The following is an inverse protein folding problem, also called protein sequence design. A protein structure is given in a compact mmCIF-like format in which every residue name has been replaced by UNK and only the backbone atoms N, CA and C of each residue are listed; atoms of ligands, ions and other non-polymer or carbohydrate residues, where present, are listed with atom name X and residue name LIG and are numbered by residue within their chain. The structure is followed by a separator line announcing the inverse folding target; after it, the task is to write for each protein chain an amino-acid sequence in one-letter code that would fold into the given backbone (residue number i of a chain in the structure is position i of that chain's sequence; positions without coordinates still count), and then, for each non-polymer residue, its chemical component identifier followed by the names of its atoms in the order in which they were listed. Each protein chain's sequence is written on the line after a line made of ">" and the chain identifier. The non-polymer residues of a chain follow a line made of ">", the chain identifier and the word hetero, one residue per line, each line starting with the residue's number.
data_IF_391956319609
#
_entry.id   IF_391956319609
#
_cell.length_a   1.000
_cell.length_b   1.000
_cell.length_c   1.000
_cell.angle_alpha   90.00
_cell.angle_beta   90.00
_cell.angle_gamma   90.00
#
_symmetry.space_group_name_H-M   'P 1'
#
loop_
_entity.id
_entity.type
_entity.pdbx_description
1 polymer ?
#
# COMPACT_ATOMS: atom_id res chain seq x y z
N UNK A 1 4.53 27.60 19.06
CA UNK A 1 4.74 26.04 19.51
C UNK A 1 3.56 24.96 19.62
N UNK A 2 2.56 25.31 20.02
CA UNK A 2 1.92 24.38 20.31
C UNK A 2 1.26 23.74 18.64
N UNK A 3 1.02 24.51 17.71
CA UNK A 3 0.92 24.61 15.97
C UNK A 3 1.68 23.81 15.35
N UNK A 4 3.21 23.81 15.61
CA UNK A 4 4.22 22.87 15.36
C UNK A 4 3.90 21.34 15.97
N UNK A 5 3.66 20.99 17.00
CA UNK A 5 3.69 19.94 17.61
C UNK A 5 2.35 19.15 16.98
N UNK A 6 1.39 20.09 16.73
CA UNK A 6 0.56 19.28 16.09
C UNK A 6 0.53 18.84 14.50
N UNK A 7 1.44 20.21 13.90
CA UNK A 7 1.87 19.28 12.51
C UNK A 7 2.60 18.10 12.60
N UNK A 8 3.36 17.96 13.61
CA UNK A 8 4.60 17.30 13.82
C UNK A 8 4.08 15.67 13.92
N UNK A 9 3.06 15.59 14.25
CA UNK A 9 1.96 14.47 15.09
C UNK A 9 1.19 14.14 14.13
N UNK A 10 0.46 14.88 12.71
CA UNK A 10 -0.08 14.48 11.61
C UNK A 10 1.08 14.17 10.80
N UNK A 11 1.96 14.23 10.47
CA UNK A 11 2.99 14.16 9.58
C UNK A 11 3.66 12.90 10.18
N UNK A 12 4.30 12.81 11.47
CA UNK A 12 4.24 11.28 11.91
C UNK A 12 3.13 10.01 11.93
N UNK A 13 1.98 10.65 11.92
CA UNK A 13 1.10 9.25 11.82
C UNK A 13 0.77 8.90 10.46
N UNK A 14 0.56 9.78 9.42
CA UNK A 14 0.01 9.80 8.03
C UNK A 14 1.16 9.71 7.10
N UNK A 15 2.33 10.71 7.15
CA UNK A 15 3.43 10.57 6.14
C UNK A 15 4.62 9.85 6.36
N UNK A 16 4.12 8.65 7.55
CA UNK A 16 5.15 7.65 7.14
C UNK A 16 4.85 6.21 6.96
N UNK A 17 5.98 6.18 5.85
CA UNK A 17 5.47 4.51 5.23
C UNK A 17 5.72 3.45 6.03
N UNK A 18 6.01 3.20 7.34
CA UNK A 18 5.04 2.12 7.95
C UNK A 18 4.04 1.76 8.42
N UNK A 19 3.61 0.95 9.56
CA UNK A 19 2.54 0.13 9.58
C UNK A 19 1.61 0.50 10.31
N UNK A 20 2.33 1.56 11.61
CA UNK A 20 1.87 1.86 12.29
C UNK A 20 0.17 2.82 12.75
N UNK A 21 -0.02 3.38 11.47
CA UNK A 21 -1.41 3.71 11.27
C UNK A 21 -2.23 2.98 11.00
N UNK A 22 -2.19 1.83 9.71
CA UNK A 22 -3.34 0.75 9.52
C UNK A 22 -3.29 -0.16 10.84
N UNK A 23 -1.67 -0.32 11.41
CA UNK A 23 -1.89 -1.16 12.83
C UNK A 23 -3.29 -0.94 13.98
N UNK A 24 -2.93 0.32 13.56
CA UNK A 24 -4.08 1.39 14.63
C UNK A 24 -5.47 1.55 15.03
N UNK A 25 -4.96 1.44 12.94
CA UNK A 25 -6.85 1.22 12.23
C UNK A 25 -7.33 -0.06 12.49
N UNK A 26 -6.92 -0.80 12.33
CA UNK A 26 -7.26 -2.65 12.44
C UNK A 26 -7.54 -2.71 13.95
N UNK A 27 -6.64 -2.09 14.58
CA UNK A 27 -6.62 -3.40 15.95
C UNK A 27 -7.79 -2.29 16.80
N UNK A 28 -7.86 -0.89 16.60
CA UNK A 28 -8.23 -0.08 17.57
C UNK A 28 -9.10 0.60 17.07
N UNK A 29 -9.77 1.17 15.86
CA UNK A 29 -10.40 2.19 15.15
C UNK A 29 -11.39 0.84 14.70
N UNK A 30 -11.19 -0.11 13.85
CA UNK A 30 -12.40 -0.84 13.15
C UNK A 30 -12.48 -1.86 14.19
N UNK A 31 -11.98 -2.31 15.40
CA UNK A 31 -12.13 -3.29 15.83
C UNK A 31 -13.18 -2.83 16.96
N UNK A 32 -13.14 -1.48 17.31
CA UNK A 32 -14.06 -1.00 18.13
C UNK A 32 -15.78 -0.69 17.69
N UNK A 33 -15.50 -0.21 16.10
CA UNK A 33 -16.83 0.13 15.33
C UNK A 33 -17.22 -1.12 15.30
N UNK A 34 -16.62 -2.62 14.91
CA UNK A 34 -17.25 -3.90 14.88
C UNK A 34 -18.29 -4.10 16.44
N UNK A 35 -19.31 -4.49 15.88
CA UNK A 35 -20.90 -4.76 16.83
C UNK A 35 -21.09 -3.63 17.51
N UNK A 36 -20.34 -2.17 17.29
CA UNK A 36 -21.79 -0.91 17.35
C UNK A 36 -22.76 -1.07 16.82
N UNK A 37 -23.51 -0.10 17.49
CA UNK A 37 -25.12 -0.05 17.52
C UNK A 37 -25.21 1.51 16.24
N UNK A 38 -25.98 1.19 15.26
CA UNK A 38 -26.84 2.41 14.15
C UNK A 38 -27.77 2.99 14.93
N UNK A 39 -28.01 4.60 14.77
CA UNK A 39 -29.02 4.93 15.54
C UNK A 39 -30.88 4.20 15.23
N UNK A 40 -30.60 3.63 14.40
CA UNK A 40 -32.08 2.52 14.16
C UNK A 40 -31.56 1.36 14.91
N UNK A 41 -30.49 1.25 15.43
CA UNK A 41 -30.25 -0.08 16.74
C UNK A 41 -29.96 -1.14 16.12
N UNK A 42 -29.97 -1.34 14.93
CA UNK A 42 -29.12 -2.55 13.61
C UNK A 42 -27.24 -2.44 13.73
N UNK A 43 -26.64 -3.56 14.59
CA UNK A 43 -25.63 -4.17 14.91
C UNK A 43 -24.51 -4.02 13.15
N UNK A 44 -23.42 -3.29 13.41
CA UNK A 44 -22.32 -3.07 12.96
C UNK A 44 -21.60 -4.20 11.93
N UNK A 45 -21.40 -4.75 11.60
CA UNK A 45 -20.25 -5.77 10.81
C UNK A 45 -19.79 -5.40 9.78
N UNK A 46 -18.31 -5.36 9.64
CA UNK A 46 -17.18 -5.01 8.54
C UNK A 46 -17.01 -6.48 8.17
N UNK A 47 -16.76 -6.15 6.90
CA UNK A 47 -16.45 -7.04 6.18
C UNK A 47 -15.05 -7.77 6.06
N UNK A 48 -14.92 -8.32 6.08
CA UNK A 48 -13.04 -9.20 6.40
C UNK A 48 -12.48 -9.47 5.11
N UNK A 49 -13.15 -9.42 4.01
CA UNK A 49 -12.81 -9.47 2.74
C UNK A 49 -11.97 -8.46 2.49
N UNK A 50 -10.67 -8.35 2.05
CA UNK A 50 -10.25 -6.71 1.31
C UNK A 50 -11.00 -6.66 0.16
N UNK A 51 -11.31 -7.73 -0.86
CA UNK A 51 -12.33 -7.07 -2.12
C UNK A 51 -13.60 -6.19 -1.62
N UNK A 52 -14.07 -6.43 -0.60
CA UNK A 52 -15.07 -5.53 -0.01
C UNK A 52 -14.77 -3.88 0.38
N UNK A 53 -12.97 -4.19 0.51
CA UNK A 53 -12.70 -2.39 1.35
C UNK A 53 -12.39 -1.78 0.29
N UNK A 54 -12.49 -0.61 0.64
CA UNK A 54 -11.47 0.19 -0.04
C UNK A 54 -11.09 1.74 1.00
N UNK A 55 -9.72 2.41 0.93
CA UNK A 55 -9.38 2.98 1.55
C UNK A 55 -9.23 4.59 0.49
N UNK A 56 -9.35 5.57 1.18
CA UNK A 56 -9.22 6.64 0.41
C UNK A 56 -8.81 7.84 1.35
N UNK A 57 -8.19 9.02 0.70
CA UNK A 57 -7.13 10.17 1.05
C UNK A 57 -6.74 11.32 0.34
N UNK A 58 -6.86 12.20 0.95
CA UNK A 58 -5.94 13.25 0.36
C UNK A 58 -5.18 14.21 1.02
N UNK A 59 -3.97 14.69 -0.05
CA UNK A 59 -2.69 14.89 0.91
C UNK A 59 -2.09 14.11 1.91
N UNK A 60 -1.88 14.31 2.94
CA UNK A 60 -1.03 13.44 3.72
C UNK A 60 -1.68 11.85 4.38
N UNK A 61 -3.66 12.43 3.99
CA UNK A 61 -4.31 11.20 3.94
C UNK A 61 -3.99 10.29 2.88
N UNK A 62 -3.45 10.81 1.92
CA UNK A 62 -4.04 10.52 0.21
C UNK A 62 -2.37 8.92 0.38
N UNK A 63 -1.15 9.42 0.94
CA UNK A 63 -0.13 8.72 0.98
C UNK A 63 -0.59 7.59 2.23
N UNK A 64 -1.29 8.42 3.84
CA UNK A 64 -1.34 7.09 4.24
C UNK A 64 -2.73 5.92 3.69
N UNK A 65 -3.38 6.35 2.94
CA UNK A 65 -4.48 5.12 2.33
C UNK A 65 -3.29 4.37 1.54
N UNK A 66 -2.51 5.03 0.84
CA UNK A 66 -1.89 3.78 -0.23
C UNK A 66 -1.00 3.19 0.81
N UNK A 67 -0.01 3.69 1.50
CA UNK A 67 0.63 2.85 3.04
C UNK A 67 -0.43 2.27 3.54
N UNK A 68 -1.26 2.18 4.01
CA UNK A 68 -2.14 1.41 4.83
C UNK A 68 -2.51 0.12 3.67
N UNK A 69 -3.02 0.43 2.47
CA UNK A 69 -3.02 -0.80 1.51
C UNK A 69 -2.40 -1.56 1.28
N UNK A 70 -0.98 -1.13 1.10
CA UNK A 70 0.33 -1.47 0.84
C UNK A 70 1.03 -2.04 2.16
N UNK A 71 0.49 -2.06 3.49
CA UNK A 71 1.21 -3.15 4.50
C UNK A 71 0.46 -4.16 4.84
N UNK A 72 -0.53 -3.77 4.38
CA UNK A 72 -1.99 -4.55 4.61
C UNK A 72 -3.02 -4.74 3.28
N UNK A 73 -2.87 -5.56 2.54
CA UNK A 73 -3.53 -5.84 0.90
C UNK A 73 -4.14 -6.96 1.70
N UNK A 74 -4.19 -7.55 2.59
CA UNK A 74 -5.59 -8.70 3.14
C UNK A 74 -6.63 -7.74 4.01
N UNK A 75 -6.92 -6.14 3.88
CA UNK A 75 -7.91 -5.28 4.45
C UNK A 75 -7.98 -4.59 3.36
N UNK A 76 -7.55 -4.18 2.25
CA UNK A 76 -7.76 -3.23 1.42
C UNK A 76 -7.04 -3.42 0.23
N UNK A 77 -7.93 -3.96 -1.05
CA UNK A 77 -7.95 -4.19 -2.39
C UNK A 77 -8.18 -2.63 -2.85
N UNK A 78 -8.56 -1.41 -2.77
CA UNK A 78 -9.06 -0.58 -3.37
C UNK A 78 -8.13 0.71 -2.86
N UNK A 79 -7.95 1.38 -3.60
CA UNK A 79 -7.01 2.95 -2.88
C UNK A 79 -7.62 3.78 -3.82
N UNK A 80 -8.19 4.93 -2.90
CA UNK A 80 -8.27 6.48 -4.11
C UNK A 80 -7.45 7.33 -2.74
N UNK A 81 -6.56 8.31 -3.70
CA UNK A 81 -5.88 9.20 -3.23
C UNK A 81 -6.06 10.13 -3.81
N UNK A 82 -5.77 11.65 -3.74
CA UNK A 82 -6.19 12.37 -4.07
C UNK A 82 -4.94 13.32 -3.62
N UNK A 83 -4.31 14.24 -4.42
CA UNK A 83 -3.21 15.61 -4.06
C UNK A 83 -2.25 14.57 -3.23
N UNK A 84 -1.97 13.45 -3.54
CA UNK A 84 -0.89 12.72 -2.48
C UNK A 84 0.09 13.28 -2.32
N UNK A 85 1.04 13.18 -1.17
CA UNK A 85 2.07 13.60 -0.19
C UNK A 85 3.13 12.67 -0.29
N UNK A 86 3.22 12.35 -1.77
CA UNK A 86 4.74 10.93 -2.15
C UNK A 86 5.85 11.81 -2.57
N UNK A 87 5.80 12.93 -1.62
CA UNK A 87 6.81 13.69 -1.61
C UNK A 87 7.74 13.58 -0.35
N UNK A 88 9.20 14.52 -0.52
CA UNK A 88 9.68 13.93 0.61
C UNK A 88 9.85 14.04 1.75
N UNK A 89 8.61 14.15 2.62
CA UNK A 89 8.38 14.56 4.02
C UNK A 89 8.57 13.04 4.82
N UNK A 90 8.50 12.23 5.11
CA UNK A 90 8.81 11.40 5.83
C UNK A 90 9.16 9.77 4.79
N UNK A 91 9.73 9.78 3.85
CA UNK A 91 10.00 9.00 3.05
C UNK A 91 9.19 8.46 2.30
N UNK A 92 8.27 9.30 2.14
CA UNK A 92 6.82 9.27 0.55
C UNK A 92 7.94 9.14 -0.47
N UNK A 93 8.62 10.41 -1.30
CA UNK A 93 9.63 9.87 -2.25
C UNK A 93 10.23 8.53 -2.51
N UNK A 94 10.26 7.98 -1.49
CA UNK A 94 10.73 6.55 -1.88
C UNK A 94 10.22 5.58 -2.38
N UNK A 95 9.03 5.64 -2.50
CA UNK A 95 7.59 4.56 -2.87
C UNK A 95 7.81 4.68 -4.39
N UNK A 96 8.13 5.19 -5.15
CA UNK A 96 8.09 4.69 -6.45
C UNK A 96 9.46 4.02 -6.81
N UNK A 97 10.32 4.16 -6.03
CA UNK A 97 11.39 3.23 -6.37
C UNK A 97 11.28 1.79 -5.31
N UNK A 98 10.61 1.62 -4.27
CA UNK A 98 10.17 0.48 -3.72
C UNK A 98 8.81 -0.60 -4.05
N UNK A 99 8.13 0.65 -4.90
CA UNK A 99 6.81 -0.15 -5.57
C UNK A 99 7.50 -0.93 -6.86
N UNK A 100 8.59 -0.40 -7.57
CA UNK A 100 9.66 -1.12 -8.69
C UNK A 100 10.19 -2.18 -8.39
N UNK A 101 10.75 -2.11 -6.94
CA UNK A 101 11.36 -3.16 -6.51
C UNK A 101 10.67 -4.57 -6.00
N UNK A 102 9.69 -4.05 -5.55
CA UNK A 102 9.02 -5.38 -4.88
C UNK A 102 7.66 -5.85 -5.69
N UNK A 103 7.44 -7.15 -5.00
CA UNK A 103 6.22 -8.00 -5.82
C UNK A 103 5.19 -7.05 -5.73
N UNK A 104 4.37 -7.02 -6.87
CA UNK A 104 3.05 -6.59 -7.01
C UNK A 104 1.81 -7.06 -5.92
N UNK A 105 1.14 -6.31 -5.30
CA UNK A 105 0.29 -6.44 -4.26
C UNK A 105 -1.20 -6.41 -5.42
N UNK A 106 -2.32 -6.90 -4.61
CA UNK A 106 -3.26 -7.35 -5.28
C UNK A 106 -4.45 -6.16 -5.06
N UNK A 107 -4.13 -4.89 -5.90
CA UNK A 107 -4.22 -3.73 -5.53
C UNK A 107 -4.95 -3.04 -6.91
N UNK A 108 -6.07 -2.26 -6.83
CA UNK A 108 -6.83 -1.21 -7.44
C UNK A 108 -6.43 0.23 -6.97
N UNK A 109 -5.88 1.10 -8.11
CA UNK A 109 -5.40 2.64 -7.85
C UNK A 109 -5.80 3.50 -8.09
N UNK A 110 -6.54 4.34 -7.93
CA UNK A 110 -6.91 5.26 -8.30
C UNK A 110 -6.43 6.88 -8.22
N UNK A 111 -6.08 7.35 -9.05
CA UNK A 111 -5.33 8.87 -8.44
C UNK A 111 -5.78 9.99 -9.08
N UNK A 112 -5.58 11.10 -7.97
CA UNK A 112 -6.35 12.54 -8.38
C UNK A 112 -5.09 13.45 -7.97
N UNK A 113 -4.55 14.32 -8.76
CA UNK A 113 -3.97 15.26 -8.26
C UNK A 113 -4.01 16.56 -9.60
N UNK A 114 -3.43 17.68 -9.51
CA UNK A 114 -3.24 18.66 -10.83
C UNK A 114 -2.43 19.79 -11.14
N UNK A 115 -1.92 19.99 -11.81
CA UNK A 115 -1.13 20.56 -12.43
C UNK A 115 -0.57 21.64 -12.25
N UNK A 116 -1.33 22.67 -10.71
CA UNK A 116 -0.90 23.51 -9.80
C UNK A 116 -1.00 23.04 -8.32
N UNK A 117 -0.71 21.85 -8.55
CA UNK A 117 -0.26 21.64 -6.88
C UNK A 117 0.69 22.61 -6.19
N UNK A 118 1.04 21.76 -4.92
CA UNK A 118 1.76 22.72 -3.85
C UNK A 118 3.56 22.03 -4.32
N UNK A 119 4.20 23.28 -4.73
CA UNK A 119 5.28 22.87 -4.39
C UNK A 119 6.00 23.69 -3.16
N UNK A 120 7.43 22.70 -2.56
CA UNK A 120 8.08 23.19 -1.46
C UNK A 120 9.81 22.85 -1.97
N UNK A 121 10.66 23.77 -1.28
CA UNK A 121 11.87 24.07 -1.68
C UNK A 121 12.38 22.15 -1.18
N UNK A 122 12.16 22.46 0.25
CA UNK A 122 12.67 21.18 0.77
C UNK A 122 12.10 19.80 0.71
N UNK A 123 10.83 19.84 0.17
CA UNK A 123 9.71 18.52 0.13
C UNK A 123 9.73 17.98 -1.51
N UNK A 124 9.57 18.82 -2.19
CA UNK A 124 9.66 18.41 -3.59
C UNK A 124 8.03 18.96 -4.51
N UNK A 125 7.74 18.39 -5.51
CA UNK A 125 6.76 19.33 -5.79
C UNK A 125 5.41 18.10 -6.55
N UNK A 126 4.73 18.51 -5.95
CA UNK A 126 3.68 16.99 -5.17
C UNK A 126 2.86 16.57 -6.46
N UNK A 127 2.46 16.83 -7.36
CA UNK A 127 2.29 16.65 -9.18
C UNK A 127 3.07 15.97 -9.31
N UNK A 128 4.56 15.82 -9.40
CA UNK A 128 5.43 15.33 -10.07
C UNK A 128 5.98 13.89 -9.17
N UNK A 129 5.61 13.84 -8.02
CA UNK A 129 6.13 12.48 -6.93
C UNK A 129 4.73 11.67 -7.62
N UNK A 130 3.22 11.97 -8.04
CA UNK A 130 2.39 11.50 -8.21
C UNK A 130 2.66 10.84 -9.64
N UNK A 131 3.25 12.22 -10.18
CA UNK A 131 3.55 11.27 -11.73
C UNK A 131 4.39 10.14 -11.65
N UNK A 132 5.72 10.05 -10.53
CA UNK A 132 6.45 9.31 -10.67
C UNK A 132 5.66 8.40 -9.91
N UNK A 133 4.71 8.10 -8.92
CA UNK A 133 4.11 6.85 -8.54
C UNK A 133 3.17 6.21 -9.55
N UNK A 134 2.55 7.16 -10.16
CA UNK A 134 1.74 6.26 -11.44
C UNK A 134 2.56 5.60 -12.58
N UNK A 135 4.00 6.16 -12.61
CA UNK A 135 4.77 5.48 -13.81
C UNK A 135 5.69 4.17 -12.85
N UNK A 136 5.82 4.69 -11.23
CA UNK A 136 5.95 2.91 -10.91
C UNK A 136 4.95 1.84 -10.94
N UNK A 137 3.53 2.43 -10.57
CA UNK A 137 2.48 1.71 -10.35
C UNK A 137 2.07 0.38 -11.67
N UNK A 138 2.45 1.51 -13.07
CA UNK A 138 2.54 0.87 -14.35
C UNK A 138 3.52 -0.07 -14.69
N UNK A 139 4.69 0.43 -13.89
CA UNK A 139 5.89 -0.73 -14.18
C UNK A 139 5.82 -1.91 -13.45
N UNK A 140 5.30 -1.78 -12.26
CA UNK A 140 4.72 -2.74 -11.29
C UNK A 140 3.63 -3.59 -12.06
N UNK A 141 2.91 -2.85 -12.86
CA UNK A 141 1.99 -4.04 -13.58
C UNK A 141 1.07 -3.86 -12.75
N UNK A 142 0.85 -2.71 -11.69
CA UNK A 142 -1.05 -2.51 -11.37
C UNK A 142 -1.89 -2.22 -12.15
N UNK A 143 -3.08 -2.19 -11.39
CA UNK A 143 -4.33 -1.73 -12.48
C UNK A 143 -4.47 -0.44 -11.12
N UNK A 144 -3.92 0.88 -12.58
CA UNK A 144 -3.90 2.38 -12.12
C UNK A 144 -4.84 2.54 -13.06
N UNK A 145 -5.55 3.59 -12.66
CA UNK A 145 -6.07 4.94 -12.77
C UNK A 145 -5.98 6.38 -12.69
N UNK A 146 -5.77 7.18 -13.57
CA UNK A 146 -5.20 8.72 -12.73
C UNK A 146 -6.34 9.80 -13.63
N UNK A 147 -6.91 10.67 -12.80
CA UNK A 147 -7.54 12.05 -13.33
C UNK A 147 -6.37 13.10 -12.97
N UNK A 148 -6.03 13.33 -13.65
CA UNK A 148 -4.69 14.93 -13.96
C UNK A 148 -5.91 15.84 -14.23
N UNK A 149 -5.40 17.20 -13.69
CA UNK A 149 -6.25 18.02 -13.96
C UNK A 149 -5.89 19.55 -13.69
N UNK A 150 -6.49 20.66 -13.71
CA UNK A 150 -5.83 21.86 -13.89
C UNK A 150 -5.90 22.36 -12.44
N UNK A 151 -6.74 22.10 -11.07
CA UNK A 151 -6.57 21.86 -9.62
C UNK A 151 -4.96 22.55 -9.52
N UNK A 152 -5.10 22.63 -7.90
CA UNK A 152 -4.08 22.42 -6.96
C UNK A 152 -4.53 21.89 -5.74
N UNK A 153 -3.68 21.95 -5.20
CA UNK A 153 -3.47 20.92 -3.83
C UNK A 153 -5.27 21.75 -2.51
N UNK A 154 -6.12 21.04 -3.59
CA UNK A 154 -7.50 21.31 -3.26
C UNK A 154 -8.51 19.91 -3.21
N UNK A 155 -8.85 19.40 -2.09
CA UNK A 155 -10.01 18.53 -2.20
C UNK A 155 -11.33 18.76 -3.10
N UNK A 156 -11.59 19.56 -3.26
CA UNK A 156 -12.62 20.03 -4.00
C UNK A 156 -12.16 19.60 -5.50
N UNK A 157 -11.09 18.91 -5.72
CA UNK A 157 -10.81 18.12 -7.18
C UNK A 157 -11.11 16.17 -6.84
N UNK A 158 -10.87 16.34 -6.12
CA UNK A 158 -10.49 14.79 -6.01
C UNK A 158 -12.59 14.51 -5.24
N UNK A 159 -13.02 15.90 -4.48
CA UNK A 159 -14.74 15.17 -4.18
C UNK A 159 -15.42 14.84 -5.54
N UNK A 160 -15.07 16.23 -6.43
CA UNK A 160 -15.87 15.94 -7.92
C UNK A 160 -15.68 15.08 -8.69
N UNK A 161 -13.75 14.31 -8.49
CA UNK A 161 -13.75 13.42 -9.65
C UNK A 161 -14.15 11.63 -9.04
N UNK A 162 -14.60 11.73 -7.24
CA UNK A 162 -15.17 10.56 -6.33
C UNK A 162 -16.32 9.69 -7.22
N UNK A 163 -17.04 10.44 -7.96
CA UNK A 163 -18.21 9.76 -8.17
C UNK A 163 -17.58 8.54 -9.38
N UNK A 164 -16.56 8.86 -10.34
CA UNK A 164 -15.82 8.64 -11.42
C UNK A 164 -14.72 7.33 -10.54
N UNK A 165 -14.18 7.84 -9.49
CA UNK A 165 -13.51 6.96 -8.93
C UNK A 165 -13.87 5.87 -8.36
N UNK A 166 -15.00 5.83 -8.08
CA UNK A 166 -15.87 4.52 -6.74
C UNK A 166 -15.97 3.94 -8.42
N UNK A 167 -16.72 4.33 -9.27
CA UNK A 167 -17.15 3.63 -10.33
C UNK A 167 -16.27 2.49 -11.19
N UNK A 168 -14.97 3.22 -10.96
CA UNK A 168 -13.85 2.57 -11.73
C UNK A 168 -12.97 1.41 -10.77
N UNK A 169 -13.25 2.08 -9.40
CA UNK A 169 -12.62 0.85 -8.31
C UNK A 169 -13.34 -0.32 -8.29
N UNK A 170 -14.61 0.00 -8.15
CA UNK A 170 -15.96 -1.41 -8.21
C UNK A 170 -15.65 -2.02 -9.51
N UNK A 171 -15.24 -1.51 -10.91
CA UNK A 171 -15.75 -2.14 -11.87
C UNK A 171 -15.24 -4.01 -11.89
N UNK A 172 -16.22 -4.50 -12.21
CA UNK A 172 -16.50 -5.92 -12.37
C UNK A 172 -16.85 -6.28 -10.86
N UNK A 173 -16.52 -5.75 -9.56
CA UNK A 173 -17.46 -6.42 -8.52
C UNK A 173 -18.19 -7.44 -8.71
N UNK A 174 -18.62 -8.62 -8.25
CA UNK A 174 -17.32 -8.81 -6.69
C UNK A 174 -16.13 -10.16 -7.15
N UNK A 175 -15.81 -10.13 -8.51
CA UNK A 175 -15.11 -10.08 -9.07
C UNK A 175 -13.82 -9.55 -8.41
N UNK A 176 -12.36 -10.53 -8.09
CA UNK A 176 -11.51 -10.04 -7.03
C UNK A 176 -10.62 -9.37 -7.90
N UNK A 177 -10.31 -8.26 -7.46
CA UNK A 177 -8.47 -7.62 -7.75
C UNK A 177 -7.60 -8.41 -7.49
N UNK A 178 -7.31 -8.47 -9.06
CA UNK A 178 -5.66 -9.38 -9.11
C UNK A 178 -4.37 -8.96 -8.96
N UNK A 179 -3.37 -9.35 -8.39
CA UNK A 179 -2.19 -9.44 -8.76
C UNK A 179 -1.69 -8.82 -9.74
N UNK A 180 -1.14 -8.03 -10.33
CA UNK A 180 -0.07 -8.03 -11.51
C UNK A 180 0.84 -7.92 -11.69
N UNK A 181 1.71 -8.13 -12.68
CA UNK A 181 3.06 -8.82 -13.13
C UNK A 181 3.69 -7.76 -13.38
N UNK A 182 5.42 -7.74 -12.80
CA UNK A 182 5.86 -6.67 -12.40
C UNK A 182 6.71 -6.82 -14.06
N UNK A 183 7.45 -5.20 -14.60
CA UNK A 183 8.44 -5.84 -15.44
C UNK A 183 9.95 -5.34 -14.91
N UNK A 184 9.85 -5.72 -13.58
CA UNK A 184 11.61 -5.80 -13.16
C UNK A 184 11.73 -7.15 -13.33
N UNK A 185 12.32 -7.46 -14.28
CA UNK A 185 13.23 -8.95 -15.12
C UNK A 185 13.91 -9.47 -13.60
N UNK A 186 14.74 -8.81 -12.54
CA UNK A 186 15.27 -9.01 -11.41
C UNK A 186 14.03 -10.13 -10.63
N UNK A 187 12.88 -9.31 -10.79
CA UNK A 187 11.68 -10.07 -9.90
C UNK A 187 10.77 -10.99 -10.93
N UNK A 188 11.10 -10.98 -12.16
CA UNK A 188 10.39 -11.59 -12.50
C UNK A 188 11.53 -13.76 -12.70
N UNK A 189 12.81 -13.09 -12.22
CA UNK A 189 13.45 -14.48 -12.48
C UNK A 189 13.36 -15.31 -11.12
N UNK A 190 12.80 -14.49 -9.79
CA UNK A 190 12.44 -15.26 -8.65
C UNK A 190 11.32 -15.49 -8.62
N UNK A 191 10.20 -14.50 -8.99
CA UNK A 191 8.85 -15.29 -8.76
C UNK A 191 7.62 -16.03 -9.59
N UNK A 192 7.43 -17.19 -9.62
CA UNK A 192 6.37 -18.05 -10.02
C UNK A 192 5.56 -17.45 -10.45
N UNK A 193 4.83 -17.11 -11.62
CA UNK A 193 3.54 -16.24 -12.16
C UNK A 193 2.64 -17.09 -11.72
N UNK A 194 2.25 -18.86 -11.49
CA UNK A 194 1.36 -19.52 -11.96
C UNK A 194 1.20 -20.20 -10.49
N UNK A 195 2.20 -19.89 -9.08
CA UNK A 195 2.32 -20.25 -7.87
C UNK A 195 2.85 -18.81 -6.92
N UNK A 196 1.96 -18.92 -6.00
CA UNK A 196 1.76 -17.99 -4.80
C UNK A 196 3.02 -18.60 -3.47
N UNK A 197 3.64 -17.14 -2.98
CA UNK A 197 4.75 -17.87 -1.97
C UNK A 197 4.00 -19.04 -1.00
N UNK A 198 4.57 -20.24 -0.40
CA UNK A 198 4.29 -21.16 0.59
C UNK A 198 4.97 -20.64 1.77
N UNK A 199 4.54 -20.03 2.96
CA UNK A 199 5.22 -20.89 4.08
C UNK A 199 5.54 -22.18 4.33
N UNK A 200 7.51 -22.06 4.46
CA UNK A 200 7.80 -23.27 4.99
C UNK A 200 8.44 -23.09 6.39
N UNK A 201 7.34 -24.13 7.61
CA UNK A 201 7.42 -23.38 8.49
C UNK A 201 8.85 -24.37 9.24
N UNK A 202 9.83 -24.39 9.88
CA UNK A 202 10.92 -24.08 10.32
C UNK A 202 10.87 -24.12 12.24
N UNK A 203 11.81 -24.97 12.57
CA UNK A 203 11.41 -25.52 14.34
C UNK A 203 12.13 -24.44 15.10
N UNK A 204 13.10 -23.32 14.37
CA UNK A 204 14.07 -22.54 14.87
C UNK A 204 14.32 -21.21 14.27
N UNK A 205 14.36 -20.09 15.16
CA UNK A 205 14.92 -18.51 14.65
C UNK A 205 15.67 -18.54 13.69
N UNK A 206 15.51 -18.23 11.83
CA UNK A 206 15.92 -17.92 11.46
C UNK A 206 16.63 -16.27 11.39
N UNK A 207 18.33 -16.41 11.84
CA UNK A 207 18.69 -15.45 11.76
C UNK A 207 19.86 -14.84 11.35
N UNK A 208 20.52 -15.18 10.42
CA UNK A 208 21.33 -15.96 9.44
C UNK A 208 20.76 -15.28 7.90
N UNK A 209 22.08 -15.87 6.80
CA UNK A 209 21.64 -15.60 5.24
C UNK A 209 21.43 -16.48 5.02
N UNK A 210 20.45 -16.66 3.91
CA UNK A 210 19.86 -17.49 2.85
C UNK A 210 20.76 -17.63 2.21
N UNK A 211 21.09 -18.84 1.45
CA UNK A 211 21.88 -19.23 0.35
C UNK A 211 20.77 -20.59 -0.16
N UNK A 212 21.33 -20.81 -1.68
CA UNK A 212 20.65 -21.67 -2.20
C UNK A 212 21.29 -22.94 -2.36
N UNK A 213 20.98 -24.43 -2.44
CA UNK A 213 21.72 -24.80 -2.80
C UNK A 213 21.95 -25.60 -3.55
N UNK A 214 22.62 -26.47 -4.33
CA UNK A 214 23.00 -27.08 -5.48
C UNK A 214 21.64 -28.10 -5.85
N UNK A 215 21.01 -29.07 -4.42
CA UNK A 215 19.98 -29.39 -4.52
C UNK A 215 18.89 -29.16 -3.98
N UNK A 216 18.34 -27.87 -4.70
CA UNK A 216 17.02 -27.20 -4.47
C UNK A 216 16.83 -26.94 -3.02
N UNK A 217 17.46 -26.95 -1.91
CA UNK A 217 17.37 -26.66 -1.05
C UNK A 217 17.83 -25.43 -0.28
N UNK A 218 17.63 -24.56 0.80
CA UNK A 218 18.33 -23.41 1.16
C UNK A 218 18.87 -23.62 2.57
N UNK A 219 20.00 -22.95 2.59
CA UNK A 219 20.42 -22.89 3.79
C UNK A 219 20.46 -21.91 4.68
N UNK A 220 19.83 -22.06 5.78
CA UNK A 220 19.30 -21.06 6.82
C UNK A 220 20.70 -21.63 8.08
N UNK A 221 20.80 -20.24 8.62
CA UNK A 221 21.85 -20.42 10.05
C UNK A 221 20.72 -19.67 10.94
N UNK A 222 20.66 -20.37 12.35
CA UNK A 222 20.27 -19.47 13.63
C UNK A 222 21.70 -19.28 14.28
N UNK A 223 21.54 -18.62 15.52
CA UNK A 223 22.57 -18.35 16.58
C UNK A 223 23.83 -19.60 16.72
N UNK A 224 23.41 -20.23 16.74
CA UNK A 224 24.47 -21.80 16.60
C UNK A 224 24.39 -22.64 15.71
N UNK A 225 23.72 -22.67 14.88
CA UNK A 225 23.51 -23.86 14.10
C UNK A 225 23.31 -23.76 12.55
N UNK A 226 24.08 -24.54 11.43
CA UNK A 226 23.67 -24.40 10.14
C UNK A 226 22.45 -25.53 9.43
N UNK A 227 21.90 -25.22 9.07
CA UNK A 227 20.55 -25.65 8.75
C UNK A 227 20.16 -26.04 7.00
N UNK A 228 20.32 -27.09 6.78
CA UNK A 228 19.99 -27.35 5.37
C UNK A 228 18.33 -27.92 5.03
N UNK A 229 17.60 -26.78 4.70
CA UNK A 229 16.16 -26.98 4.44
C UNK A 229 15.36 -27.16 3.19
N UNK A 230 14.55 -28.16 3.04
CA UNK A 230 14.03 -28.54 1.74
C UNK A 230 12.53 -27.61 1.69
N UNK A 231 12.21 -27.59 0.09
CA UNK A 231 10.99 -27.20 0.35
C UNK A 231 9.46 -27.80 0.90
N UNK A 232 9.82 -29.19 1.30
CA UNK A 232 8.49 -29.60 2.33
C UNK A 232 8.74 -29.59 4.04
N UNK A 233 9.90 -28.67 4.47
CA UNK A 233 10.69 -28.09 5.23
C UNK A 233 11.21 -28.74 6.14
N UNK A 234 11.92 -30.48 5.77
CA UNK A 234 12.93 -31.15 6.33
C UNK A 234 14.08 -30.34 6.05
#
# INVERSE_FOLDING_TARGET
>A
EDGEVVRYNRCKEFDSTDDKFVNFLANEVLARVEGMQTESGKTIHLSKDPNDCAITGASSGGIAAFTAAWNRPDMFSRVYTTVGTFVAMRGGHEYPAIVRKNEPKPLRIYMQDGWYDVWNPIFGEWFEYNLLMESAFNFAGYEVFHKWDRGNHSIKYGTLAFPDAMRWLWKGYPARVQKGWSNNGMLQEILDAENDWKEVAVPFAVNGCLFPSSDSAVVMADRTNIYKVYADGK
#
